data_IF_654652906088
#
_entry.id   IF_654652906088
#
_cell.length_a   1.000
_cell.length_b   1.000
_cell.length_c   1.000
_cell.angle_alpha   90.00
_cell.angle_beta   90.00
_cell.angle_gamma   90.00
#
_symmetry.space_group_name_H-M   'P 1'
#
loop_
_entity.id
_entity.type
_entity.pdbx_description
1 polymer ?
#
# COMPACT_ATOMS: atom_id res chain seq x y z
N UNK A 1 -59.51 -19.04 -6.17
CA UNK A 1 -59.56 -17.82 -6.24
C UNK A 1 -57.98 -18.03 -5.27
N UNK A 2 -58.27 -18.62 -3.95
CA UNK A 2 -57.26 -18.36 -3.25
C UNK A 2 -56.09 -19.45 -3.62
N UNK A 3 -56.46 -20.41 -3.84
CA UNK A 3 -55.42 -21.33 -4.32
C UNK A 3 -54.70 -21.41 -5.67
N UNK A 4 -55.23 -20.38 -6.61
CA UNK A 4 -54.28 -19.92 -7.84
C UNK A 4 -53.55 -18.68 -7.63
N UNK A 5 -53.64 -17.86 -6.54
CA UNK A 5 -53.07 -16.85 -6.08
C UNK A 5 -52.05 -17.23 -5.02
N UNK A 6 -51.95 -18.52 -4.47
CA UNK A 6 -50.92 -19.17 -3.67
C UNK A 6 -49.88 -19.78 -4.93
N UNK A 7 -50.72 -20.41 -6.18
CA UNK A 7 -49.53 -20.79 -6.79
C UNK A 7 -48.94 -19.97 -7.41
N UNK A 8 -49.22 -18.79 -7.99
CA UNK A 8 -49.09 -17.45 -9.17
C UNK A 8 -47.73 -17.33 -7.41
N UNK A 9 -47.80 -16.98 -6.41
CA UNK A 9 -47.02 -16.16 -5.42
C UNK A 9 -45.90 -17.11 -5.33
N UNK A 10 -45.82 -18.27 -5.00
CA UNK A 10 -44.93 -19.72 -5.47
C UNK A 10 -44.09 -19.51 -6.46
N UNK A 11 -44.38 -19.60 -7.87
CA UNK A 11 -43.88 -19.32 -9.09
C UNK A 11 -43.29 -18.01 -9.21
N UNK A 12 -43.45 -17.02 -9.12
CA UNK A 12 -42.81 -15.25 -8.83
C UNK A 12 -41.43 -15.73 -7.91
N UNK A 13 -41.71 -16.21 -6.39
CA UNK A 13 -41.06 -16.82 -5.41
C UNK A 13 -39.77 -17.40 -6.08
N UNK A 14 -39.99 -19.03 -6.42
CA UNK A 14 -39.28 -19.41 -7.13
C UNK A 14 -38.27 -18.59 -8.20
N UNK A 15 -39.07 -18.35 -9.27
CA UNK A 15 -38.08 -17.26 -10.49
C UNK A 15 -37.54 -16.24 -10.14
N UNK A 16 -38.02 -15.61 -8.57
CA UNK A 16 -36.83 -14.40 -8.05
C UNK A 16 -36.25 -14.74 -7.77
N UNK A 17 -35.95 -16.03 -6.91
CA UNK A 17 -34.81 -16.57 -6.52
C UNK A 17 -33.88 -17.69 -7.10
N UNK A 18 -34.35 -17.75 -8.85
CA UNK A 18 -33.20 -18.57 -9.63
C UNK A 18 -32.66 -17.61 -10.27
N UNK A 19 -33.41 -16.05 -10.52
CA UNK A 19 -32.83 -14.82 -11.17
C UNK A 19 -31.64 -14.67 -9.90
N UNK A 20 -31.69 -14.40 -9.03
CA UNK A 20 -30.81 -14.11 -8.23
C UNK A 20 -29.43 -15.24 -7.54
N UNK A 21 -29.84 -16.10 -7.52
CA UNK A 21 -29.02 -17.69 -7.75
C UNK A 21 -28.31 -17.38 -9.54
N UNK A 22 -28.61 -17.04 -10.31
CA UNK A 22 -28.34 -17.41 -11.76
C UNK A 22 -26.81 -16.04 -11.58
N UNK A 23 -27.36 -14.78 -11.25
CA UNK A 23 -26.64 -13.36 -11.18
C UNK A 23 -25.34 -13.81 -10.14
N UNK A 24 -25.77 -14.48 -8.84
CA UNK A 24 -24.84 -14.79 -7.80
C UNK A 24 -23.92 -15.50 -8.56
N UNK A 25 -24.09 -16.78 -9.27
CA UNK A 25 -23.45 -18.10 -10.04
C UNK A 25 -22.45 -17.54 -11.25
N UNK A 26 -22.65 -16.25 -11.79
CA UNK A 26 -21.91 -15.46 -12.15
C UNK A 26 -20.44 -14.52 -11.37
N UNK A 27 -20.90 -14.09 -10.16
CA UNK A 27 -19.75 -13.84 -9.72
C UNK A 27 -19.02 -15.00 -8.86
N UNK A 28 -19.45 -16.36 -8.58
CA UNK A 28 -18.49 -17.31 -8.46
C UNK A 28 -17.87 -17.72 -9.41
N UNK A 29 -17.74 -17.47 -10.44
CA UNK A 29 -16.49 -17.70 -11.62
C UNK A 29 -15.87 -16.94 -11.87
N UNK A 30 -16.05 -15.98 -11.40
CA UNK A 30 -15.02 -14.31 -11.35
C UNK A 30 -13.74 -14.11 -10.15
N UNK A 31 -13.20 -15.19 -9.28
CA UNK A 31 -12.07 -14.71 -8.31
C UNK A 31 -11.49 -14.23 -9.50
N UNK A 32 -11.28 -14.94 -10.70
CA UNK A 32 -10.40 -14.86 -12.24
C UNK A 32 -10.46 -13.60 -12.33
N UNK A 33 -11.82 -13.04 -12.36
CA UNK A 33 -12.29 -11.66 -12.74
C UNK A 33 -11.79 -10.47 -11.64
N UNK A 34 -11.83 -10.42 -10.53
CA UNK A 34 -11.42 -9.44 -9.86
C UNK A 34 -10.03 -9.48 -10.21
N UNK A 35 -9.13 -10.59 -10.31
CA UNK A 35 -7.84 -10.83 -10.56
C UNK A 35 -7.67 -10.35 -11.88
N UNK A 36 -8.11 -10.37 -12.66
CA UNK A 36 -8.36 -9.72 -14.54
C UNK A 36 -8.48 -8.39 -13.92
N UNK A 37 -9.44 -7.87 -13.71
CA UNK A 37 -9.69 -6.55 -13.21
C UNK A 37 -8.16 -5.40 -12.80
N UNK A 38 -7.56 -6.34 -11.37
CA UNK A 38 -6.19 -5.82 -11.22
C UNK A 38 -5.40 -6.51 -11.95
N UNK A 39 -5.22 -7.05 -12.94
CA UNK A 39 -3.82 -7.20 -13.60
C UNK A 39 -3.94 -6.07 -14.72
N UNK A 40 -5.16 -5.11 -14.58
CA UNK A 40 -4.98 -3.73 -15.25
C UNK A 40 -4.35 -2.36 -14.18
N UNK A 41 -4.24 -2.94 -13.36
CA UNK A 41 -3.56 -2.32 -12.03
C UNK A 41 -2.44 -2.85 -11.65
N UNK A 42 -1.82 -3.30 -12.32
CA UNK A 42 0.08 -3.83 -11.69
C UNK A 42 0.27 -2.68 -10.85
N UNK A 43 -0.08 -1.38 -10.78
CA UNK A 43 0.56 -0.54 -9.49
C UNK A 43 0.89 -1.47 -8.46
N UNK A 44 -0.19 -2.35 -8.01
CA UNK A 44 -0.29 -3.47 -6.79
C UNK A 44 0.29 -4.69 -6.85
N UNK A 45 1.38 -4.89 -7.34
CA UNK A 45 2.05 -6.46 -7.39
C UNK A 45 2.83 -6.86 -8.48
N UNK A 46 2.87 -5.84 -9.18
CA UNK A 46 4.39 -5.59 -10.40
C UNK A 46 5.18 -5.20 -10.16
N UNK A 47 6.57 -5.27 -10.71
CA UNK A 47 7.57 -4.30 -11.16
C UNK A 47 7.45 -3.73 -12.14
N UNK A 48 6.09 -4.05 -12.58
CA UNK A 48 6.13 -3.59 -14.46
C UNK A 48 5.46 -1.74 -13.95
N UNK A 49 5.32 -1.43 -13.20
CA UNK A 49 4.56 0.10 -13.11
C UNK A 49 6.37 0.96 -12.71
N UNK A 50 6.67 0.99 -13.66
CA UNK A 50 7.67 1.87 -13.74
C UNK A 50 6.92 3.21 -14.56
N UNK A 51 7.45 3.85 -13.43
CA UNK A 51 7.21 5.56 -14.31
C UNK A 51 7.32 5.41 -15.43
N UNK A 52 5.80 6.34 -16.12
CA UNK A 52 5.76 6.69 -17.59
C UNK A 52 6.66 7.74 -17.34
N UNK A 53 7.48 7.71 -18.82
CA UNK A 53 8.84 8.78 -18.72
C UNK A 53 8.22 10.21 -19.36
N UNK A 54 6.95 9.77 -20.28
CA UNK A 54 6.49 11.24 -21.04
C UNK A 54 5.40 11.53 -20.68
N UNK A 55 4.74 12.54 -20.89
CA UNK A 55 3.76 13.04 -20.96
C UNK A 55 2.58 11.85 -21.60
N UNK A 56 3.18 11.01 -22.95
CA UNK A 56 2.65 10.48 -24.04
C UNK A 56 2.40 9.09 -23.65
N UNK A 57 3.97 8.76 -22.64
CA UNK A 57 3.42 7.65 -22.24
C UNK A 57 2.48 7.34 -21.44
N UNK A 58 2.21 8.52 -19.96
CA UNK A 58 1.27 8.59 -19.33
C UNK A 58 -0.07 7.98 -19.81
N UNK A 59 -0.54 9.35 -20.68
CA UNK A 59 -1.95 9.36 -21.39
C UNK A 59 -2.42 8.01 -22.14
N UNK A 60 -1.36 6.84 -22.72
CA UNK A 60 -1.70 5.76 -23.04
C UNK A 60 -1.79 4.72 -21.70
N UNK A 61 -0.83 4.75 -20.82
CA UNK A 61 -1.25 3.96 -19.62
C UNK A 61 -2.70 4.59 -19.03
N UNK A 62 -2.64 5.73 -18.63
CA UNK A 62 -4.37 6.21 -18.17
C UNK A 62 -5.61 5.90 -18.70
N UNK A 63 -5.23 5.27 -20.31
CA UNK A 63 -6.69 4.62 -20.83
C UNK A 63 -6.46 3.31 -20.10
N UNK A 64 -5.61 2.52 -20.05
CA UNK A 64 -5.43 0.88 -19.27
C UNK A 64 -6.08 1.18 -17.82
N UNK A 65 -5.73 2.15 -16.90
CA UNK A 65 -5.40 2.29 -15.15
C UNK A 65 -7.12 2.81 -15.03
N UNK A 66 -7.88 3.65 -15.98
CA UNK A 66 -9.22 4.20 -16.03
C UNK A 66 -9.84 2.69 -16.16
N UNK A 67 -9.82 1.92 -17.07
CA UNK A 67 -10.42 0.94 -17.48
C UNK A 67 -10.30 -0.08 -16.54
N UNK A 68 -9.59 -0.59 -15.93
CA UNK A 68 -9.25 -1.26 -14.48
C UNK A 68 -9.79 -0.74 -13.43
N UNK A 69 -9.65 0.24 -13.15
CA UNK A 69 -10.79 0.79 -11.91
C UNK A 69 -12.02 0.71 -12.52
N UNK A 70 -12.64 1.12 -13.21
CA UNK A 70 -14.52 0.75 -13.69
C UNK A 70 -14.31 -0.49 -13.82
N UNK A 71 -13.90 -1.80 -14.11
CA UNK A 71 -13.69 -2.93 -14.12
C UNK A 71 -14.08 -3.29 -12.54
N UNK A 72 -13.09 -2.73 -11.86
CA UNK A 72 -13.35 -2.84 -10.35
C UNK A 72 -14.73 -2.27 -9.93
N UNK A 73 -14.61 -1.17 -10.44
CA UNK A 73 -15.77 -0.21 -9.99
C UNK A 73 -17.65 -1.22 -10.22
N UNK A 74 -17.56 -1.95 -11.27
CA UNK A 74 -18.34 -2.51 -11.53
C UNK A 74 -18.51 -3.60 -11.22
N UNK A 75 -17.80 -4.62 -11.21
CA UNK A 75 -17.74 -6.19 -10.12
C UNK A 75 -18.51 -5.98 -9.17
N UNK A 76 -17.64 -4.75 -7.98
CA UNK A 76 -18.17 -4.00 -6.86
C UNK A 76 -19.62 -3.58 -6.70
N UNK A 77 -20.34 -3.37 -7.90
CA UNK A 77 -21.54 -2.69 -7.76
C UNK A 77 -22.41 -4.39 -8.10
N UNK A 78 -21.48 -5.01 -9.23
CA UNK A 78 -22.78 -6.45 -9.30
C UNK A 78 -22.40 -7.25 -8.40
N UNK A 79 -21.60 -7.92 -7.75
CA UNK A 79 -21.55 -9.02 -6.96
C UNK A 79 -21.64 -8.71 -5.62
N UNK A 80 -21.28 -7.43 -4.81
CA UNK A 80 -21.07 -7.39 -3.31
C UNK A 80 -22.65 -6.74 -3.01
N UNK A 81 -22.78 -7.08 -1.65
CA UNK A 81 -23.95 -6.20 -0.87
C UNK A 81 -23.21 -4.78 -0.84
N UNK A 82 -24.27 -4.08 -0.55
CA UNK A 82 -24.25 -2.70 0.10
C UNK A 82 -23.39 -2.40 1.06
N UNK A 83 -22.90 -3.27 2.22
CA UNK A 83 -22.04 -2.89 3.05
C UNK A 83 -20.94 -3.58 2.45
N UNK A 84 -20.66 -3.87 2.07
CA UNK A 84 -19.63 -4.79 1.41
C UNK A 84 -19.04 -3.76 0.28
N UNK A 85 -20.06 -3.38 -0.61
CA UNK A 85 -19.57 -2.44 -1.16
C UNK A 85 -18.55 -1.25 -0.60
N UNK A 86 -19.27 -0.52 0.54
CA UNK A 86 -18.69 0.63 1.37
C UNK A 86 -17.07 -0.15 1.76
N UNK A 87 -17.29 -1.17 2.73
CA UNK A 87 -15.74 -2.13 2.88
C UNK A 87 -14.92 -1.72 1.26
N UNK A 88 -14.97 -2.31 0.38
CA UNK A 88 -14.70 -2.83 -1.02
C UNK A 88 -13.93 -1.30 -1.65
N UNK A 89 -14.65 -0.44 -1.73
CA UNK A 89 -14.24 1.03 -2.07
C UNK A 89 -13.26 1.60 -1.17
N UNK A 90 -13.66 1.37 0.04
CA UNK A 90 -12.36 1.62 0.99
C UNK A 90 -11.18 1.02 0.82
N UNK A 91 -11.27 -0.08 0.47
CA UNK A 91 -9.72 -0.82 0.12
C UNK A 91 -9.15 0.01 -1.06
N UNK A 92 -10.03 0.14 -1.78
CA UNK A 92 -9.45 0.78 -3.53
C UNK A 92 -9.51 2.16 -3.16
N UNK A 93 -9.47 3.07 -2.52
CA UNK A 93 -9.81 4.32 -2.55
C UNK A 93 -8.40 4.90 -3.05
N UNK A 94 -7.68 4.63 -1.96
CA UNK A 94 -6.20 4.86 -2.05
C UNK A 94 -5.27 5.14 -3.65
N UNK A 95 -5.82 3.84 -4.15
CA UNK A 95 -5.31 3.71 -5.79
C UNK A 95 -6.15 4.48 -6.70
N UNK A 96 -7.37 4.09 -6.58
CA UNK A 96 -8.56 5.20 -7.52
C UNK A 96 -7.78 6.92 -7.41
N UNK A 97 -7.77 7.24 -6.25
CA UNK A 97 -7.47 8.76 -6.24
C UNK A 97 -6.05 8.92 -7.00
N UNK A 98 -5.49 8.10 -6.68
CA UNK A 98 -3.70 7.93 -7.23
C UNK A 98 -4.01 8.22 -9.00
N UNK A 99 -4.68 7.43 -9.25
CA UNK A 99 -4.72 6.99 -10.48
C UNK A 99 -5.77 8.21 -10.84
N UNK A 100 -6.57 8.96 -10.64
CA UNK A 100 -7.63 9.80 -10.67
C UNK A 100 -6.97 11.40 -10.65
N UNK A 101 -5.77 11.80 -9.72
CA UNK A 101 -4.70 12.77 -10.08
C UNK A 101 -3.32 12.41 -11.56
N UNK A 102 -3.50 11.44 -11.18
CA UNK A 102 -1.99 11.45 -12.07
C UNK A 102 -2.40 10.89 -13.92
N UNK A 103 -3.72 10.57 -13.92
CA UNK A 103 -4.06 10.81 -15.53
C UNK A 103 -5.08 11.96 -15.48
N UNK A 104 -4.99 13.18 -14.63
CA UNK A 104 -6.12 14.10 -14.70
C UNK A 104 -5.14 15.27 -14.74
N UNK A 105 -4.68 16.27 -15.76
CA UNK A 105 -3.54 17.42 -16.05
C UNK A 105 -3.61 17.95 -14.81
N UNK A 106 -2.32 18.33 -14.04
CA UNK A 106 -2.69 19.20 -13.00
C UNK A 106 -1.41 18.97 -12.40
N UNK A 107 -1.04 19.69 -11.15
CA UNK A 107 0.20 19.87 -10.23
C UNK A 107 0.69 18.34 -9.93
N UNK A 108 -0.10 17.43 -9.51
CA UNK A 108 0.20 15.94 -8.83
C UNK A 108 0.91 15.15 -10.35
N UNK A 109 0.68 15.26 -11.93
CA UNK A 109 0.98 14.81 -12.58
C UNK A 109 2.24 15.52 -12.92
N UNK A 110 2.24 16.69 -13.02
CA UNK A 110 3.51 17.62 -13.28
C UNK A 110 4.45 17.14 -12.38
N UNK A 111 4.03 17.20 -11.13
CA UNK A 111 5.36 17.07 -9.66
C UNK A 111 6.07 15.01 -9.90
N UNK A 112 4.87 14.16 -10.93
CA UNK A 112 5.17 12.90 -10.87
C UNK A 112 6.31 13.22 -12.13
N UNK A 113 5.97 13.69 -13.50
CA UNK A 113 6.69 13.88 -14.76
C UNK A 113 7.89 14.33 -14.28
N UNK A 114 8.13 15.36 -13.13
CA UNK A 114 9.78 16.06 -12.88
C UNK A 114 10.14 14.72 -12.46
N UNK A 115 9.95 13.93 -11.82
CA UNK A 115 10.94 13.08 -11.32
C UNK A 115 11.02 11.48 -12.20
N UNK A 116 9.93 11.34 -12.81
CA UNK A 116 9.66 10.53 -13.31
C UNK A 116 11.11 9.74 -14.85
N UNK A 117 11.72 10.68 -15.11
CA UNK A 117 13.06 10.84 -15.72
C UNK A 117 14.32 10.00 -14.70
N UNK A 118 14.31 10.44 -13.90
CA UNK A 118 15.49 9.99 -13.00
C UNK A 118 14.93 8.64 -12.43
N UNK A 119 13.81 8.47 -12.11
CA UNK A 119 13.52 7.16 -11.15
C UNK A 119 12.97 6.23 -12.14
N UNK A 120 12.68 6.51 -13.36
CA UNK A 120 13.12 5.42 -14.24
C UNK A 120 14.83 4.85 -14.63
N UNK A 121 15.50 5.81 -14.35
CA UNK A 121 17.28 5.39 -14.50
C UNK A 121 17.91 4.11 -13.74
N UNK A 122 16.93 4.62 -12.38
CA UNK A 122 17.46 3.44 -10.83
C UNK A 122 16.56 2.46 -10.44
N UNK A 123 15.64 1.97 -11.57
CA UNK A 123 14.12 1.32 -11.61
C UNK A 123 14.74 -0.20 -10.96
N UNK A 124 16.13 -0.94 -11.86
CA UNK A 124 16.59 -1.66 -11.43
C UNK A 124 16.64 -1.99 -10.22
N UNK A 125 17.46 -0.94 -9.60
CA UNK A 125 17.89 -0.96 -8.27
C UNK A 125 16.10 -0.96 -7.03
N UNK A 126 15.59 -0.14 -7.12
CA UNK A 126 14.51 -0.05 -7.03
C UNK A 126 13.78 -1.26 -6.77
N UNK A 127 13.45 -1.62 -7.98
CA UNK A 127 12.94 -2.74 -7.90
C UNK A 127 13.28 -4.14 -7.06
N UNK A 128 14.19 -4.29 -6.49
CA UNK A 128 14.73 -5.44 -5.75
C UNK A 128 14.20 -4.89 -4.23
N UNK A 129 13.73 -3.64 -3.78
CA UNK A 129 13.35 -3.13 -2.63
C UNK A 129 11.77 -3.93 -2.49
N UNK A 130 11.40 -4.31 -3.41
CA UNK A 130 9.78 -5.31 -3.20
C UNK A 130 9.87 -6.61 -2.87
N UNK A 131 11.16 -7.67 -3.50
CA UNK A 131 11.34 -8.62 -3.60
C UNK A 131 10.58 -9.47 -2.14
N UNK A 132 10.95 -9.07 -1.14
CA UNK A 132 10.93 -9.84 0.24
C UNK A 132 9.49 -9.51 0.74
N UNK A 133 8.38 -8.04 0.32
CA UNK A 133 7.49 -8.16 0.37
C UNK A 133 6.42 -8.72 -0.25
N UNK A 134 6.52 -9.13 -1.81
CA UNK A 134 6.04 -9.78 -2.70
C UNK A 134 5.90 -11.33 -2.21
N UNK A 135 7.12 -11.94 -1.57
CA UNK A 135 7.45 -13.16 -1.01
C UNK A 135 6.72 -13.19 -0.66
N UNK A 136 6.63 -12.59 0.96
CA UNK A 136 5.98 -12.14 2.28
C UNK A 136 4.05 -12.35 2.04
N UNK A 137 3.99 -11.34 0.88
CA UNK A 137 2.34 -11.37 0.62
C UNK A 137 2.11 -12.55 -0.32
N UNK A 138 2.82 -13.68 -0.71
CA UNK A 138 2.46 -14.86 -1.60
C UNK A 138 2.65 -16.03 -0.39
N UNK A 139 3.27 -16.38 0.17
CA UNK A 139 3.41 -17.32 1.25
C UNK A 139 2.49 -16.78 2.20
N UNK A 140 1.84 -16.22 2.73
CA UNK A 140 0.73 -15.68 3.36
C UNK A 140 -0.16 -16.56 2.86
N UNK A 141 -0.44 -16.22 1.75
CA UNK A 141 -2.37 -16.75 0.76
C UNK A 141 -1.89 -18.62 0.66
N UNK A 142 -0.77 -19.06 1.36
CA UNK A 142 -0.95 -20.29 1.39
C UNK A 142 -1.00 -21.27 2.64
N UNK A 143 -1.01 -20.85 3.24
CA UNK A 143 -1.38 -20.91 4.58
C UNK A 143 -2.35 -21.29 5.06
N UNK A 144 -3.05 -20.29 4.90
CA UNK A 144 -4.67 -20.37 5.28
C UNK A 144 -5.42 -21.34 5.00
N UNK A 145 -4.56 -22.55 4.36
CA UNK A 145 -5.88 -23.52 4.12
C UNK A 145 -5.46 -25.17 5.16
N UNK A 146 -3.96 -25.34 6.00
CA UNK A 146 -3.41 -25.64 6.99
C UNK A 146 -4.14 -25.74 8.58
N UNK A 147 -4.59 -24.23 8.85
CA UNK A 147 -4.95 -24.27 10.71
C UNK A 147 -6.58 -24.18 10.72
N UNK A 148 -7.31 -25.42 10.16
CA UNK A 148 -8.79 -25.61 11.14
C UNK A 148 -8.64 -26.57 11.99
N UNK A 149 -7.36 -26.49 12.63
CA UNK A 149 -7.52 -27.72 14.23
C UNK A 149 -6.48 -26.57 15.01
N UNK A 150 -6.71 -26.03 16.16
CA UNK A 150 -5.84 -26.34 17.51
C UNK A 150 -5.94 -24.67 18.09
N UNK A 151 -7.18 -25.07 19.43
CA UNK A 151 -6.92 -24.03 20.35
C UNK A 151 -6.60 -21.93 20.40
N UNK A 152 -7.56 -21.62 20.60
CA UNK A 152 -8.22 -20.14 20.48
C UNK A 152 -6.87 -19.28 21.21
N UNK A 153 -6.41 -19.72 22.09
CA UNK A 153 -4.92 -18.85 22.53
C UNK A 153 -3.92 -19.19 21.70
N UNK A 154 -3.80 -19.76 20.94
CA UNK A 154 -2.05 -19.65 19.71
C UNK A 154 -1.99 -18.51 18.64
N UNK A 155 -3.57 -18.67 18.47
CA UNK A 155 -4.17 -17.72 16.87
C UNK A 155 -4.11 -16.99 16.85
N UNK A 156 -3.99 -16.02 17.75
CA UNK A 156 -4.27 -14.74 18.05
C UNK A 156 -2.30 -14.12 17.95
N UNK A 157 -2.00 -14.80 18.29
CA UNK A 157 -0.08 -14.15 18.54
C UNK A 157 0.38 -14.69 16.95
N UNK A 158 -0.53 -16.02 16.19
CA UNK A 158 0.02 -16.16 14.94
C UNK A 158 -0.62 -14.88 14.04
N UNK A 159 -1.60 -14.38 14.33
CA UNK A 159 -2.29 -13.36 13.31
C UNK A 159 -2.10 -12.05 13.29
N UNK A 160 -1.17 -11.60 14.90
CA UNK A 160 -0.46 -10.48 14.86
C UNK A 160 1.05 -10.29 14.54
N UNK A 161 1.61 -11.45 14.53
CA UNK A 161 2.87 -12.06 14.08
C UNK A 161 2.86 -11.86 12.58
N UNK A 162 2.14 -12.38 11.88
CA UNK A 162 1.58 -12.07 10.50
C UNK A 162 1.23 -11.12 10.08
N UNK A 163 0.40 -10.31 10.64
CA UNK A 163 0.20 -8.58 10.36
C UNK A 163 1.56 -7.69 10.55
N UNK A 164 2.57 -8.33 11.63
CA UNK A 164 3.82 -7.61 11.98
C UNK A 164 4.79 -7.90 10.85
N UNK A 165 5.03 -9.29 10.25
CA UNK A 165 5.88 -9.68 9.10
C UNK A 165 5.73 -8.99 7.66
N UNK A 166 4.20 -8.91 7.29
CA UNK A 166 3.47 -8.05 6.23
C UNK A 166 3.90 -6.50 6.43
N UNK A 167 3.30 -5.86 7.31
CA UNK A 167 3.59 -4.44 7.73
C UNK A 167 5.44 -4.27 7.84
N UNK A 168 6.29 -4.42 8.35
CA UNK A 168 7.85 -4.86 8.37
C UNK A 168 8.37 -4.51 7.06
N UNK A 169 7.79 -6.00 6.34
CA UNK A 169 8.38 -5.98 5.25
C UNK A 169 7.87 -4.83 3.97
N UNK A 170 6.51 -4.42 4.31
CA UNK A 170 6.59 -3.43 3.20
C UNK A 170 7.33 -1.92 4.07
N UNK A 171 7.39 -1.91 5.29
CA UNK A 171 8.40 -0.63 5.86
C UNK A 171 9.39 -0.51 4.97
N UNK A 172 10.26 -2.13 5.17
CA UNK A 172 11.82 -2.06 4.55
C UNK A 172 11.84 -2.03 3.07
N UNK A 173 10.72 -1.83 1.89
CA UNK A 173 10.51 -1.54 0.57
C UNK A 173 10.28 -0.12 0.68
N UNK A 174 9.43 0.42 1.27
CA UNK A 174 9.63 1.60 1.33
C UNK A 174 10.64 2.61 1.51
N UNK A 175 11.34 2.32 2.82
CA UNK A 175 12.89 2.70 2.61
C UNK A 175 13.65 2.03 1.97
N UNK A 176 14.34 1.02 1.93
CA UNK A 176 14.71 0.48 0.57
C UNK A 176 14.32 1.64 -0.61
N UNK A 177 13.15 1.70 -1.18
CA UNK A 177 13.03 2.28 -2.32
C UNK A 177 13.37 3.91 -2.25
N UNK A 178 12.72 4.70 -0.76
CA UNK A 178 12.81 5.83 -0.50
C UNK A 178 14.29 6.18 -0.78
N UNK A 179 15.31 5.36 0.40
CA UNK A 179 17.27 5.48 -0.08
C UNK A 179 17.36 5.87 -1.12
N UNK A 180 17.24 4.44 -2.41
CA UNK A 180 17.41 4.04 -3.74
C UNK A 180 17.04 5.63 -5.00
N UNK A 181 16.55 5.69 -4.01
CA UNK A 181 15.74 7.57 -4.97
C UNK A 181 16.62 8.34 -4.69
N UNK A 182 16.71 8.34 -3.27
CA UNK A 182 17.78 9.67 -2.54
C UNK A 182 19.09 9.91 -3.37
N UNK A 183 19.90 8.52 -3.40
CA UNK A 183 20.80 8.75 -3.30
C UNK A 183 21.48 9.43 -5.40
N UNK A 184 20.47 8.80 -5.74
CA UNK A 184 20.55 8.82 -7.02
C UNK A 184 19.73 10.20 -7.83
N UNK A 185 18.59 10.44 -7.31
CA UNK A 185 17.76 11.35 -8.19
C UNK A 185 17.04 12.61 -6.83
N UNK A 186 17.63 12.72 -5.58
CA UNK A 186 17.65 13.90 -4.49
C UNK A 186 16.47 13.37 -3.81
N UNK A 187 16.52 13.93 -2.88
CA UNK A 187 14.99 14.04 -1.50
C UNK A 187 14.02 14.45 -1.95
N UNK A 188 13.70 15.35 -2.99
CA UNK A 188 12.45 15.77 -3.52
C UNK A 188 11.97 14.12 -4.08
N UNK A 189 12.38 13.86 -5.30
CA UNK A 189 12.44 12.82 -5.85
C UNK A 189 11.80 11.01 -4.71
N UNK A 190 13.15 11.10 -4.14
CA UNK A 190 12.89 10.55 -2.73
C UNK A 190 11.32 10.43 -1.95
N UNK A 191 11.22 11.17 -1.75
CA UNK A 191 10.09 12.25 -0.67
C UNK A 191 8.70 12.05 -1.54
N UNK A 192 8.65 12.27 -2.77
CA UNK A 192 7.82 12.10 -3.76
C UNK A 192 7.35 10.51 -3.93
N UNK A 193 8.71 9.68 -4.03
CA UNK A 193 8.72 8.03 -4.13
C UNK A 193 8.21 7.21 -3.45
N UNK A 194 8.40 7.51 -2.52
CA UNK A 194 7.74 7.10 -0.71
C UNK A 194 6.43 7.51 -0.44
N UNK A 195 5.96 8.33 -0.99
CA UNK A 195 4.14 9.23 -0.50
C UNK A 195 3.64 8.33 -1.57
N UNK A 196 4.14 8.22 -3.18
CA UNK A 196 3.09 7.35 -4.04
C UNK A 196 3.47 6.40 -3.86
N UNK A 197 4.50 5.21 -3.41
CA UNK A 197 4.21 4.18 -3.22
C UNK A 197 3.24 3.92 -1.90
N UNK A 198 3.37 4.71 -0.59
CA UNK A 198 2.42 4.76 0.16
C UNK A 198 1.02 4.74 -0.22
N UNK A 199 0.64 5.55 -0.95
CA UNK A 199 -0.72 5.79 -1.40
C UNK A 199 -0.96 5.27 -2.09
N UNK A 200 -0.33 4.30 -2.82
CA UNK A 200 -1.08 3.29 -3.96
C UNK A 200 -0.68 1.58 -3.17
N UNK A 201 -0.10 1.31 -2.06
CA UNK A 201 -0.87 0.61 -1.38
C UNK A 201 -2.39 1.08 -0.86
N UNK A 202 -2.66 -0.40 -0.77
CA UNK A 202 -4.38 -0.49 -0.69
C UNK A 202 -4.68 -0.14 0.87
N UNK A 203 -5.47 0.12 0.79
CA UNK A 203 -5.97 1.45 2.43
C UNK A 203 -6.38 0.08 3.57
N UNK A 204 -6.31 -1.28 3.46
CA UNK A 204 -6.14 -2.42 4.02
C UNK A 204 -4.38 -2.47 4.68
N UNK A 205 -3.55 -2.38 3.69
CA UNK A 205 -2.31 -2.71 4.23
C UNK A 205 -1.89 -0.96 5.15
N UNK A 206 -2.52 0.16 4.99
CA UNK A 206 -2.40 1.55 5.25
C UNK A 206 -2.85 1.39 6.61
N UNK A 207 -3.94 0.93 6.98
CA UNK A 207 -4.98 0.77 8.21
C UNK A 207 -4.46 -0.21 9.34
N UNK A 208 -3.90 -1.63 8.46
CA UNK A 208 -3.14 -2.85 9.54
C UNK A 208 -2.08 -2.32 9.73
N UNK A 209 -1.42 -1.84 8.95
CA UNK A 209 0.56 -1.44 9.47
C UNK A 209 0.81 0.08 9.87
N UNK A 210 -0.69 1.10 10.38
CA UNK A 210 -0.91 2.36 10.87
C UNK A 210 0.06 2.28 12.23
N UNK A 211 0.05 0.81 12.97
CA UNK A 211 0.87 0.72 14.15
C UNK A 211 2.42 0.43 13.84
N UNK A 212 2.37 -0.16 12.88
CA UNK A 212 3.68 -1.07 12.59
C UNK A 212 4.35 -0.31 11.70
N UNK A 213 5.04 1.18 12.44
CA UNK A 213 6.19 1.85 11.91
C UNK A 213 7.45 1.66 11.62
N UNK A 214 8.61 2.19 11.07
CA UNK A 214 9.59 1.96 11.09
C UNK A 214 10.55 1.63 12.56
N UNK A 215 10.52 2.08 13.34
CA UNK A 215 10.67 2.19 14.72
C UNK A 215 10.59 0.54 15.31
N UNK A 216 8.88 0.34 15.25
CA UNK A 216 8.87 -0.95 15.69
C UNK A 216 9.22 -2.17 14.89
N UNK A 217 9.33 -2.08 13.69
CA UNK A 217 10.16 -2.89 12.69
C UNK A 217 11.79 -2.82 12.68
N UNK A 218 12.20 -2.05 13.44
CA UNK A 218 13.31 -2.21 14.24
C UNK A 218 14.33 -1.40 12.85
N UNK A 219 13.79 -0.72 11.81
CA UNK A 219 14.75 0.13 10.78
C UNK A 219 15.09 1.26 11.67
N UNK A 220 16.01 1.76 10.84
CA UNK A 220 16.61 3.13 11.18
C UNK A 220 15.79 4.41 10.99
N UNK A 221 15.96 5.39 12.01
CA UNK A 221 14.96 6.39 11.59
C UNK A 221 16.01 7.52 10.82
N UNK A 222 15.51 8.41 10.49
CA UNK A 222 16.10 9.32 9.32
C UNK A 222 16.51 10.86 10.28
N UNK A 223 16.01 10.54 11.28
CA UNK A 223 16.25 11.73 12.37
C UNK A 223 16.20 11.75 14.21
N UNK A 224 17.32 11.21 14.49
CA UNK A 224 17.79 11.67 15.86
C UNK A 224 18.89 11.85 16.17
N UNK A 225 19.81 10.98 15.47
CA UNK A 225 21.39 10.55 15.68
C UNK A 225 22.01 11.52 15.70
N UNK A 226 21.90 12.87 14.69
CA UNK A 226 22.86 13.92 14.78
C UNK A 226 22.62 15.03 16.23
N UNK A 227 21.47 15.10 16.41
CA UNK A 227 21.12 16.55 17.21
C UNK A 227 21.58 15.94 18.79
N UNK A 228 21.92 14.81 19.43
CA UNK A 228 22.40 14.31 21.01
C UNK A 228 23.61 14.34 20.85
N UNK A 229 24.44 13.71 19.20
CA UNK A 229 25.80 13.98 19.53
C UNK A 229 26.46 15.08 19.56
N UNK A 230 25.60 16.37 18.55
CA UNK A 230 26.02 18.02 18.72
C UNK A 230 26.05 18.13 20.13
N UNK A 231 24.56 18.26 20.97
CA UNK A 231 24.54 18.74 21.96
C UNK A 231 25.85 18.36 22.74
N UNK A 232 26.14 17.03 22.95
CA UNK A 232 26.80 16.47 24.03
C UNK A 232 28.20 16.74 24.13
N UNK A 233 28.84 16.83 23.05
CA UNK A 233 30.42 17.67 22.37
C UNK A 233 29.89 19.23 22.34
N UNK A 234 28.79 20.21 22.05
CA UNK A 234 29.14 20.80 22.99
C UNK A 234 28.91 21.80 24.49
N UNK A 235 28.29 20.72 25.16
CA UNK A 235 28.36 20.56 26.80
C UNK A 235 29.62 19.81 26.89
N UNK A 236 30.15 18.99 26.50
CA UNK A 236 31.99 18.98 26.78
C UNK A 236 32.66 19.62 26.87
N UNK A 237 32.73 20.53 25.51
CA UNK A 237 33.68 21.35 25.66
C UNK A 237 33.37 22.24 26.03
N UNK A 238 31.85 22.84 26.32
CA UNK A 238 32.00 24.39 27.79
C UNK A 238 32.25 24.20 28.78
N UNK A 239 32.14 22.63 29.56
CA UNK A 239 32.23 22.17 30.73
C UNK A 239 33.91 22.18 30.63
N UNK A 240 35.04 21.75 30.12
CA UNK A 240 36.26 22.09 29.82
C UNK A 240 36.51 23.15 29.74
N UNK A 241 36.27 24.34 29.21
CA UNK A 241 36.44 25.34 29.13
C UNK A 241 36.64 26.38 30.71
N UNK A 242 34.84 26.01 31.03
CA UNK A 242 35.03 26.20 32.53
C UNK A 242 35.90 26.02 33.25
N UNK A 243 36.43 24.63 33.50
CA UNK A 243 37.21 23.84 33.89
C UNK A 243 38.57 24.47 34.60
N UNK A 244 38.69 24.90 32.86
CA UNK A 244 39.95 25.52 32.46
C UNK A 244 40.46 27.08 33.52
N UNK A 245 39.10 27.64 32.89
CA UNK A 245 39.36 29.08 33.10
C UNK A 245 39.12 29.24 35.17
N UNK A 246 38.52 28.51 35.53
CA UNK A 246 38.56 28.10 37.17
C UNK A 246 40.06 28.18 38.05
N UNK A 247 40.95 27.12 37.16
CA UNK A 247 42.15 26.26 37.53
C UNK A 247 42.88 28.08 37.84
N UNK A 248 42.90 28.81 36.70
CA UNK A 248 43.92 30.14 36.71
C UNK A 248 43.71 31.05 37.52
N UNK A 249 42.68 31.29 38.65
CA UNK A 249 41.92 31.58 39.60
C UNK A 249 42.62 31.55 41.01
N UNK A 250 43.27 30.65 41.14
CA UNK A 250 44.50 30.33 42.58
C UNK A 250 44.90 31.52 42.87
N UNK A 251 45.25 32.56 43.82
CA UNK A 251 46.31 33.55 43.92
C UNK A 251 46.79 33.14 44.68
N UNK A 252 48.22 32.75 44.41
CA UNK A 252 48.84 32.97 45.64
C UNK A 252 49.09 33.86 46.70
#
# INVERSE_FOLDING_TARGET
MSRDINLCCLLFIITLSFAAGALKGHCNREEDLLQRCSMALPVLSSPEISFALTREELDKSCVELRLGIKCIDNFTNVCMEKHEQVVFRRIYAGITDVVQELCTRGKYQDEYLKHAGCVKMVRSDYETCSKNYEVTLMTLNSHQQDQYQTDQTGLVTSHEDHLRTVCCSFQEYLMCSEETVQRSCGDEAALFTSAFLKRMASNIIKNFCFEYNRQECGLPDKGSHLSYSVLLISVASLTHLAFYASVDLVPT
#
